data_IF_922901928560
#
_entry.id   IF_922901928560
#
_cell.length_a   1.000
_cell.length_b   1.000
_cell.length_c   1.000
_cell.angle_alpha   90.00
_cell.angle_beta   90.00
_cell.angle_gamma   90.00
#
_symmetry.space_group_name_H-M   'P 1'
#
loop_
_entity.id
_entity.type
_entity.pdbx_description
1 polymer ?
#
# COMPACT_ATOMS: atom_id res chain seq x y z
N UNK A 1 2.86 13.66 14.81
CA UNK A 1 2.21 13.63 13.11
C UNK A 1 3.78 12.25 12.36
N UNK A 2 5.00 12.57 13.06
CA UNK A 2 5.94 11.59 12.19
C UNK A 2 5.36 10.16 12.32
N UNK A 3 5.03 9.63 13.34
CA UNK A 3 4.25 8.08 13.06
C UNK A 3 3.19 7.67 12.67
N UNK A 4 2.66 8.78 11.99
CA UNK A 4 1.23 8.27 11.26
C UNK A 4 2.08 8.56 9.99
N UNK A 5 3.16 9.22 9.32
CA UNK A 5 3.83 9.05 8.19
C UNK A 5 4.68 8.21 7.84
N UNK A 6 5.47 7.44 9.12
CA UNK A 6 5.96 6.43 9.10
C UNK A 6 5.24 4.72 8.80
N UNK A 7 4.12 4.89 9.47
CA UNK A 7 3.29 3.84 9.43
C UNK A 7 2.33 3.78 8.29
N UNK A 8 1.98 4.70 7.57
CA UNK A 8 1.44 4.96 5.71
C UNK A 8 2.79 4.52 4.98
N UNK A 9 4.00 4.81 5.23
CA UNK A 9 4.97 4.52 4.09
C UNK A 9 5.09 3.00 4.40
N UNK A 10 5.73 2.20 5.36
CA UNK A 10 5.33 1.08 5.60
C UNK A 10 4.71 0.06 5.33
N UNK A 11 3.25 0.55 5.07
CA UNK A 11 2.40 -0.11 4.63
C UNK A 11 2.07 0.19 2.91
N UNK A 12 2.57 1.40 2.50
CA UNK A 12 2.58 1.78 1.16
C UNK A 12 3.87 0.43 0.40
N UNK A 13 5.09 0.38 1.35
CA UNK A 13 6.58 -0.33 0.97
C UNK A 13 6.07 -1.94 0.93
N UNK A 14 4.91 -2.14 1.99
CA UNK A 14 4.21 -3.79 1.84
C UNK A 14 3.35 -3.89 0.90
N UNK A 15 2.75 -3.19 0.33
CA UNK A 15 1.22 -3.68 -0.40
C UNK A 15 2.01 -2.90 -2.05
N UNK A 16 3.01 -2.58 -2.18
CA UNK A 16 4.21 -2.45 -3.35
C UNK A 16 4.87 -3.72 -3.31
N UNK A 17 5.31 -4.10 -2.27
CA UNK A 17 6.23 -5.89 -2.07
C UNK A 17 5.37 -6.64 -2.75
N UNK A 18 4.32 -6.90 -2.09
CA UNK A 18 3.12 -7.93 -2.31
C UNK A 18 2.18 -7.79 -3.95
N UNK A 19 1.92 -6.11 -4.35
CA UNK A 19 2.16 -5.83 -5.56
C UNK A 19 2.83 -6.59 -6.67
N UNK A 20 4.46 -6.24 -6.23
CA UNK A 20 5.66 -6.99 -6.61
C UNK A 20 5.81 -8.50 -7.03
N UNK A 21 5.07 -9.22 -5.92
CA UNK A 21 4.95 -10.66 -5.62
C UNK A 21 4.07 -11.11 -6.52
N UNK A 22 3.06 -10.84 -6.69
CA UNK A 22 1.66 -11.29 -7.48
C UNK A 22 1.69 -10.60 -8.94
N UNK A 23 2.66 -9.56 -9.18
CA UNK A 23 2.29 -9.21 -10.84
C UNK A 23 3.55 -9.60 -11.64
N UNK A 24 4.71 -9.45 -10.98
CA UNK A 24 5.92 -9.44 -11.29
C UNK A 24 6.24 -10.46 -11.91
N UNK A 25 6.65 -10.59 -13.15
CA UNK A 25 7.60 -12.00 -14.06
C UNK A 25 8.68 -12.49 -13.15
N UNK A 26 9.42 -11.61 -13.01
CA UNK A 26 10.83 -11.93 -11.83
C UNK A 26 10.41 -11.98 -10.30
N UNK A 27 9.37 -12.35 -10.20
CA UNK A 27 9.27 -12.80 -8.93
C UNK A 27 9.16 -14.11 -8.34
N UNK A 28 9.76 -14.93 -6.94
CA UNK A 28 9.38 -15.74 -6.88
C UNK A 28 8.58 -16.75 -7.00
N UNK A 29 7.04 -16.06 -6.27
CA UNK A 29 5.55 -16.14 -6.58
C UNK A 29 5.39 -16.66 -8.06
N UNK A 30 5.62 -16.44 -8.93
CA UNK A 30 5.42 -16.71 -10.47
C UNK A 30 4.79 -17.61 -10.74
N UNK A 31 5.39 -18.66 -10.85
CA UNK A 31 5.03 -20.33 -10.62
C UNK A 31 3.51 -20.54 -10.09
N UNK A 32 3.80 -19.74 -8.79
CA UNK A 32 2.09 -20.63 -8.15
C UNK A 32 1.45 -19.72 -7.99
N UNK A 33 1.41 -18.64 -8.87
CA UNK A 33 0.59 -17.11 -8.98
C UNK A 33 -0.52 -18.12 -10.41
N UNK A 34 0.48 -18.70 -11.20
CA UNK A 34 -0.38 -18.92 -13.08
C UNK A 34 -1.16 -20.22 -12.48
N UNK A 35 -0.71 -20.90 -11.11
CA UNK A 35 -2.23 -21.98 -10.58
C UNK A 35 -2.94 -21.42 -9.82
N UNK A 36 -2.81 -20.10 -9.35
CA UNK A 36 -3.94 -19.75 -8.27
C UNK A 36 -4.13 -17.89 -8.76
N UNK A 37 -5.15 -17.76 -10.01
CA UNK A 37 -5.14 -16.82 -10.67
C UNK A 37 -5.88 -15.94 -9.54
N UNK A 38 -6.83 -15.89 -9.00
CA UNK A 38 -7.69 -15.25 -8.09
C UNK A 38 -6.56 -14.30 -7.26
N UNK A 39 -5.31 -14.37 -6.70
CA UNK A 39 -4.52 -13.41 -6.26
C UNK A 39 -3.79 -12.50 -7.37
N UNK A 40 -3.14 -13.05 -8.41
CA UNK A 40 -3.33 -11.93 -9.43
C UNK A 40 -4.29 -11.28 -10.14
N UNK A 41 -5.04 -11.30 -9.77
CA UNK A 41 -6.46 -10.71 -10.72
C UNK A 41 -7.15 -9.67 -9.09
N UNK A 42 -6.99 -10.25 -8.05
CA UNK A 42 -7.14 -9.30 -6.81
C UNK A 42 -6.50 -8.28 -6.71
N UNK A 43 -5.01 -8.59 -7.19
CA UNK A 43 -3.64 -7.49 -7.41
C UNK A 43 -3.86 -6.39 -8.42
N UNK A 44 -4.47 -6.81 -9.30
CA UNK A 44 -4.64 -6.42 -10.53
C UNK A 44 -5.54 -5.16 -10.45
N UNK A 45 -6.65 -5.72 -10.35
CA UNK A 45 -7.80 -5.10 -9.79
C UNK A 45 -7.82 -3.70 -8.11
N UNK A 46 -6.60 -4.48 -7.26
CA UNK A 46 -6.51 -3.29 -6.47
C UNK A 46 -5.82 -1.97 -7.53
N UNK A 47 -4.79 -2.29 -8.20
CA UNK A 47 -3.46 -1.52 -9.20
C UNK A 47 -4.23 -1.05 -10.21
N UNK A 48 -5.76 -1.47 -10.72
CA UNK A 48 -6.40 -0.67 -11.77
C UNK A 48 -6.29 0.75 -11.65
N UNK A 49 -6.59 1.29 -10.89
CA UNK A 49 -6.80 3.15 -10.58
C UNK A 49 -5.19 3.50 -11.19
N UNK A 50 -4.24 2.77 -10.53
CA UNK A 50 -2.87 3.47 -10.90
C UNK A 50 -2.63 3.28 -12.30
N UNK A 51 -2.89 2.29 -13.00
CA UNK A 51 -2.73 1.65 -14.30
C UNK A 51 -3.73 2.72 -15.09
N UNK A 52 -5.01 3.17 -14.53
CA UNK A 52 -5.63 4.52 -15.10
C UNK A 52 -5.07 5.19 -15.56
N UNK A 53 -4.22 5.85 -14.31
CA UNK A 53 -4.23 7.18 -13.85
C UNK A 53 -2.63 7.33 -15.54
N UNK A 54 -1.91 5.92 -15.67
CA UNK A 54 -1.04 6.05 -16.39
C UNK A 54 -1.76 5.88 -17.58
N UNK A 55 -2.69 5.33 -18.22
CA UNK A 55 -3.16 5.16 -19.37
C UNK A 55 -3.78 6.93 -19.58
N UNK A 56 -4.48 7.50 -18.96
CA UNK A 56 -4.49 8.96 -18.58
C UNK A 56 -3.59 9.93 -18.91
N UNK A 57 -2.43 9.61 -18.09
CA UNK A 57 -1.13 10.31 -18.47
C UNK A 57 -0.29 10.39 -19.62
N UNK A 58 -0.69 8.67 -19.91
CA UNK A 58 0.53 8.56 -21.40
C UNK A 58 -0.11 8.99 -22.83
N UNK A 59 -1.57 8.87 -22.70
CA UNK A 59 -2.23 8.94 -23.82
C UNK A 59 -2.25 8.04 -24.80
N UNK A 60 -1.38 6.80 -24.38
CA UNK A 60 -1.68 5.70 -24.89
C UNK A 60 -2.63 4.15 -24.01
N UNK A 61 -3.30 4.13 -24.40
CA UNK A 61 -4.78 3.41 -23.36
C UNK A 61 -4.20 1.71 -23.68
N UNK A 62 -4.01 1.60 -24.86
CA UNK A 62 -2.99 -0.16 -25.51
C UNK A 62 -1.78 -0.56 -24.29
N UNK A 63 -0.85 0.92 -24.29
CA UNK A 63 0.52 0.38 -23.88
C UNK A 63 1.32 1.34 -22.51
N UNK A 64 0.41 1.95 -21.44
CA UNK A 64 0.84 2.57 -20.89
C UNK A 64 2.27 2.48 -20.28
N UNK A 65 3.20 3.02 -20.56
CA UNK A 65 4.19 3.36 -19.93
C UNK A 65 4.91 2.39 -18.77
N UNK A 66 5.51 1.25 -18.64
CA UNK A 66 6.06 0.02 -17.37
C UNK A 66 6.27 1.31 -16.18
N UNK A 67 7.43 2.27 -16.69
CA UNK A 67 7.75 3.33 -15.63
C UNK A 67 6.56 3.77 -14.85
N UNK A 68 5.92 4.43 -16.06
CA UNK A 68 4.62 5.42 -15.11
C UNK A 68 3.56 4.52 -14.46
N UNK A 69 2.85 3.41 -14.97
CA UNK A 69 2.33 2.72 -14.26
C UNK A 69 3.01 2.33 -13.01
N UNK A 70 4.24 2.09 -12.99
CA UNK A 70 5.04 1.67 -11.46
C UNK A 70 4.82 2.89 -10.44
N UNK A 71 5.24 4.20 -10.83
CA UNK A 71 5.19 5.48 -10.45
C UNK A 71 3.68 5.72 -10.08
N UNK A 72 2.75 5.80 -10.72
CA UNK A 72 1.36 5.46 -10.21
C UNK A 72 0.94 4.89 -8.95
N UNK A 73 1.62 3.59 -9.42
CA UNK A 73 1.75 2.47 -8.28
C UNK A 73 1.90 2.92 -6.78
N UNK A 74 3.34 3.27 -7.27
CA UNK A 74 3.89 3.63 -5.56
C UNK A 74 2.88 5.14 -4.82
N UNK A 75 2.65 6.15 -5.83
CA UNK A 75 1.49 7.24 -5.65
C UNK A 75 0.70 6.72 -4.85
N UNK A 76 -0.41 6.14 -5.59
CA UNK A 76 -1.40 5.14 -5.22
C UNK A 76 -1.29 4.64 -3.71
N UNK A 77 -0.37 3.69 -3.42
CA UNK A 77 -0.28 3.39 -2.19
C UNK A 77 0.52 4.23 -0.95
N UNK A 78 1.42 4.98 -1.38
CA UNK A 78 1.66 5.88 -0.63
C UNK A 78 0.11 6.76 0.24
N UNK A 79 -0.48 7.52 -0.58
CA UNK A 79 -1.93 7.72 -0.39
C UNK A 79 -2.56 6.46 0.44
N UNK A 80 -3.26 5.66 -0.03
CA UNK A 80 -3.57 4.58 0.70
C UNK A 80 -3.39 4.31 2.03
N UNK A 81 -2.00 4.16 2.11
CA UNK A 81 -1.48 4.01 3.50
C UNK A 81 -1.17 5.39 4.34
N UNK A 82 -1.34 6.40 4.09
CA UNK A 82 -1.56 7.79 4.53
C UNK A 82 -2.73 7.63 5.11
N UNK A 83 -4.12 7.38 4.45
CA UNK A 83 -5.67 7.41 4.60
C UNK A 83 -6.04 6.31 5.43
N UNK A 84 -4.88 5.08 5.57
CA UNK A 84 -5.19 4.03 6.41
C UNK A 84 -4.82 4.25 8.33
N UNK A 85 -3.36 5.01 8.08
CA UNK A 85 -2.42 5.59 9.11
C UNK A 85 -3.67 6.42 9.91
N UNK A 86 -3.96 7.29 8.74
CA UNK A 86 -5.11 8.50 9.81
C UNK A 86 -6.22 7.89 10.05
N UNK A 87 -6.82 7.08 9.12
CA UNK A 87 -8.21 6.54 9.88
C UNK A 87 -8.19 5.84 11.07
N UNK A 88 -6.90 5.04 11.05
CA UNK A 88 -6.73 3.99 12.28
C UNK A 88 -6.34 4.95 13.72
N UNK A 89 -5.43 6.40 13.44
CA UNK A 89 -5.11 6.87 14.40
C UNK A 89 -6.87 7.74 15.15
N UNK A 90 -7.64 7.58 14.15
CA UNK A 90 -8.96 8.41 14.56
C UNK A 90 -9.70 6.99 15.25
N UNK A 91 -9.95 6.05 14.67
CA UNK A 91 -10.46 4.77 15.28
C UNK A 91 -9.79 4.39 16.52
N UNK A 92 -8.87 4.38 16.98
CA UNK A 92 -8.10 4.10 18.43
C UNK A 92 -8.25 5.07 19.20
N UNK A 93 -9.28 5.41 20.05
CA UNK A 93 -9.02 6.76 20.71
C UNK A 93 -7.99 6.02 22.16
N UNK A 94 -7.56 7.05 22.60
CA UNK A 94 -6.76 6.75 23.96
C UNK A 94 -5.57 5.37 23.83
N UNK A 95 -4.02 5.54 23.56
CA UNK A 95 -3.13 4.67 24.04
C UNK A 95 -2.60 5.68 25.53
N UNK A 96 -3.40 6.16 26.12
CA UNK A 96 -3.39 6.68 27.45
C UNK A 96 -3.42 5.53 28.46
N UNK A 97 -2.49 4.27 28.03
CA UNK A 97 -2.23 3.90 29.51
C UNK A 97 -0.68 4.23 29.49
N UNK A 98 -0.76 5.60 30.43
CA UNK A 98 -0.14 6.30 31.28
C UNK A 98 -0.05 5.11 32.64
N UNK A 99 0.51 4.14 33.17
CA UNK A 99 0.22 4.36 34.31
C UNK A 99 0.48 5.23 35.21
N UNK A 100 -0.48 5.53 35.82
CA UNK A 100 -0.81 6.58 36.66
C UNK A 100 0.52 5.67 37.74
N UNK A 101 1.56 7.15 38.16
CA UNK A 101 2.52 6.48 39.18
C UNK A 101 1.98 7.04 40.05
N UNK A 102 2.26 5.76 40.68
CA UNK A 102 1.32 5.61 42.30
C UNK A 102 1.56 7.13 42.52
N UNK A 103 0.92 7.51 43.00
CA UNK A 103 0.89 8.68 44.37
C UNK A 103 1.51 8.38 45.58
N UNK A 104 2.47 8.82 45.57
CA UNK A 104 3.87 8.72 46.94
C UNK A 104 3.55 7.57 48.11
N UNK A 105 4.01 7.03 47.82
CA UNK A 105 4.41 5.60 49.32
C UNK A 105 5.54 6.07 49.52
N UNK A 106 6.45 6.36 51.22
CA UNK A 106 7.48 6.62 51.60
C UNK A 106 7.78 8.27 51.85
#
# INVERSE_FOLDING_TARGET
MPKIFRNGFCFAALALAFSWLLLAESSPAHDWILVHPLASNLAMAANLPAYLVAVLVSGNVHAPGTALVNSAMAVQWILVGQLFAWGYSRLRPNNSFKPNPLRGSA
#
